data_IF_428881862815
#
_entry.id   IF_428881862815
#
_cell.length_a   1.000
_cell.length_b   1.000
_cell.length_c   1.000
_cell.angle_alpha   90.00
_cell.angle_beta   90.00
_cell.angle_gamma   90.00
#
_symmetry.space_group_name_H-M   'P 1'
#
loop_
_entity.id
_entity.type
_entity.pdbx_description
1 polymer ?
#
# COMPACT_ATOMS: atom_id res chain seq x y z
N UNK A 1 10.56 40.40 -6.25
CA UNK A 1 10.82 42.07 -6.77
C UNK A 1 9.40 42.19 -7.29
N UNK A 2 8.25 43.31 -7.14
CA UNK A 2 7.24 43.13 -7.62
C UNK A 2 7.14 44.05 -8.69
N UNK A 3 6.94 43.40 -9.68
CA UNK A 3 6.86 44.06 -11.04
C UNK A 3 5.20 44.94 -11.76
N UNK A 4 5.06 46.36 -12.16
CA UNK A 4 4.04 47.01 -12.70
C UNK A 4 2.81 46.55 -12.67
N UNK A 5 2.84 45.28 -13.24
CA UNK A 5 1.85 44.63 -14.25
C UNK A 5 0.28 43.70 -13.43
N UNK A 6 0.86 43.23 -12.19
CA UNK A 6 -0.02 42.60 -11.77
C UNK A 6 -0.07 40.96 -11.39
N UNK A 7 1.00 40.66 -12.93
CA UNK A 7 1.15 39.52 -12.98
C UNK A 7 2.56 38.83 -12.45
N UNK A 8 1.89 37.83 -11.48
CA UNK A 8 3.83 37.07 -11.11
C UNK A 8 4.25 36.48 -12.46
N UNK A 9 5.39 37.02 -12.23
CA UNK A 9 6.20 36.06 -13.50
C UNK A 9 7.08 34.97 -11.95
N UNK A 10 6.61 33.64 -12.93
CA UNK A 10 7.53 32.56 -12.30
C UNK A 10 8.68 32.51 -13.10
N UNK A 11 9.78 31.80 -11.93
CA UNK A 11 10.89 31.43 -12.21
C UNK A 11 10.89 30.05 -12.38
N UNK A 12 11.20 29.66 -13.53
CA UNK A 12 11.42 27.97 -14.25
C UNK A 12 12.16 27.44 -13.06
N UNK A 13 12.80 27.22 -11.89
CA UNK A 13 13.59 26.54 -11.66
C UNK A 13 13.55 26.28 -9.86
N UNK A 14 12.30 25.37 -9.59
CA UNK A 14 12.65 25.00 -8.05
C UNK A 14 11.60 23.90 -8.13
N UNK A 15 11.96 23.01 -7.96
CA UNK A 15 11.56 21.34 -7.63
C UNK A 15 12.48 20.54 -6.78
N UNK A 16 13.80 20.98 -6.36
CA UNK A 16 15.23 20.15 -5.34
C UNK A 16 14.68 19.63 -4.12
N UNK A 17 13.17 20.06 -3.71
CA UNK A 17 13.72 20.21 -2.51
C UNK A 17 12.52 19.13 -1.60
N UNK A 18 11.70 19.00 -2.31
CA UNK A 18 11.00 17.52 -1.55
C UNK A 18 11.40 16.37 -1.86
N UNK A 19 11.80 15.99 -2.82
CA UNK A 19 12.80 14.73 -3.15
C UNK A 19 13.88 14.15 -2.30
N UNK A 20 14.12 14.99 -1.74
CA UNK A 20 15.24 14.33 -0.75
C UNK A 20 14.73 14.20 0.36
N UNK A 21 13.81 14.51 0.97
CA UNK A 21 13.63 14.06 2.32
C UNK A 21 12.81 13.09 2.52
N UNK A 22 11.97 12.67 1.36
CA UNK A 22 11.16 10.97 1.18
C UNK A 22 12.08 10.27 0.98
N UNK A 23 13.36 10.53 -0.40
CA UNK A 23 14.26 9.47 0.10
C UNK A 23 15.51 8.97 1.17
N UNK A 24 15.64 10.17 1.50
CA UNK A 24 16.49 9.94 3.12
C UNK A 24 16.16 8.83 3.75
N UNK A 25 14.44 9.28 4.13
CA UNK A 25 14.12 7.88 4.67
C UNK A 25 13.96 6.39 4.44
N UNK A 26 13.68 6.23 3.35
CA UNK A 26 13.77 4.69 2.42
C UNK A 26 15.16 4.40 2.39
N UNK A 27 16.90 5.18 2.17
CA UNK A 27 17.83 4.09 2.09
C UNK A 27 18.34 4.27 3.69
N UNK A 28 17.84 4.47 4.97
CA UNK A 28 18.25 4.17 6.01
C UNK A 28 18.17 2.78 6.72
N UNK A 29 17.53 2.15 5.83
CA UNK A 29 17.17 0.68 6.05
C UNK A 29 17.78 -0.35 5.09
N UNK A 30 19.06 -0.06 4.07
CA UNK A 30 19.69 -0.59 3.20
C UNK A 30 21.09 -0.02 2.75
N UNK A 31 21.48 -0.69 3.32
CA UNK A 31 23.45 -1.43 3.58
C UNK A 31 23.98 -0.21 2.43
N UNK A 32 24.75 0.73 3.57
CA UNK A 32 25.88 1.61 3.25
C UNK A 32 26.89 1.24 2.00
N UNK A 33 27.57 2.62 1.82
CA UNK A 33 28.55 2.93 1.67
C UNK A 33 28.87 3.71 0.22
N UNK A 34 29.15 5.37 0.46
CA UNK A 34 29.83 5.60 -1.06
C UNK A 34 28.40 6.94 -1.46
N UNK A 35 28.00 7.89 -0.36
CA UNK A 35 27.80 9.24 -0.71
C UNK A 35 28.24 10.14 0.82
N UNK A 36 29.34 10.17 0.52
CA UNK A 36 30.38 11.00 1.70
C UNK A 36 30.89 11.75 0.76
N UNK A 37 31.03 13.57 0.42
CA UNK A 37 31.26 14.22 -0.06
C UNK A 37 30.86 15.01 -1.08
N UNK A 38 29.35 15.26 -0.97
CA UNK A 38 29.23 16.52 -1.74
C UNK A 38 28.71 17.45 -0.45
N UNK A 39 28.89 18.72 -0.53
CA UNK A 39 28.46 19.50 0.62
C UNK A 39 27.13 19.50 0.94
N UNK A 40 26.42 18.81 2.01
CA UNK A 40 25.44 18.68 1.91
C UNK A 40 24.93 19.67 3.24
N UNK A 41 25.82 20.59 3.73
CA UNK A 41 25.34 21.87 4.57
C UNK A 41 24.76 22.97 3.87
N UNK A 42 25.42 23.54 2.47
CA UNK A 42 25.00 24.36 1.47
C UNK A 42 23.89 24.37 1.14
N UNK A 43 23.69 23.06 0.03
CA UNK A 43 22.54 22.73 -0.24
C UNK A 43 20.78 22.75 0.54
N UNK A 44 20.89 22.49 2.14
CA UNK A 44 20.18 22.30 2.94
C UNK A 44 19.54 24.00 3.10
N UNK A 45 20.18 24.39 3.13
CA UNK A 45 19.83 25.77 4.23
C UNK A 45 19.51 27.04 2.92
N UNK A 46 19.41 26.82 1.28
CA UNK A 46 18.83 27.71 0.62
C UNK A 46 17.33 27.46 -0.06
N UNK A 47 16.36 26.70 0.31
CA UNK A 47 15.74 26.65 -0.06
C UNK A 47 14.42 26.07 0.42
N UNK A 48 14.17 25.88 1.64
CA UNK A 48 12.55 25.31 2.19
C UNK A 48 11.56 26.09 1.70
N UNK A 49 11.22 26.58 0.98
CA UNK A 49 9.73 27.51 -0.01
C UNK A 49 8.81 27.35 -1.01
N UNK A 50 8.37 25.94 -0.48
CA UNK A 50 7.72 25.49 -1.45
C UNK A 50 6.46 25.19 -1.04
N UNK A 51 5.04 25.12 -1.88
CA UNK A 51 3.89 24.76 -0.86
C UNK A 51 3.47 23.26 -1.46
N UNK A 52 3.38 22.14 -0.71
CA UNK A 52 3.03 20.70 -1.09
C UNK A 52 1.86 20.78 -1.62
N UNK A 53 1.92 20.28 -2.94
CA UNK A 53 0.89 19.87 -3.95
C UNK A 53 0.46 17.95 -3.96
N UNK A 54 -0.56 17.76 -3.34
CA UNK A 54 -1.06 16.10 -3.24
C UNK A 54 -0.29 14.90 -4.81
N UNK A 55 -0.81 16.29 -5.77
CA UNK A 55 0.02 15.75 -7.08
C UNK A 55 1.44 14.74 -7.01
N UNK A 56 2.17 15.54 -5.94
CA UNK A 56 3.44 14.63 -5.27
C UNK A 56 3.46 13.95 -5.31
N UNK A 57 2.73 13.67 -4.15
CA UNK A 57 2.55 12.25 -3.20
C UNK A 57 1.65 10.93 -4.26
N UNK A 58 1.08 11.23 -5.47
CA UNK A 58 1.04 10.30 -6.35
C UNK A 58 1.82 9.93 -7.47
N UNK A 59 2.98 10.85 -7.69
CA UNK A 59 4.43 10.46 -8.58
C UNK A 59 4.92 9.81 -7.23
N UNK A 60 5.08 10.11 -6.20
CA UNK A 60 6.56 9.35 -5.11
C UNK A 60 5.45 7.89 -5.00
N UNK A 61 3.71 7.76 -4.83
CA UNK A 61 3.32 6.42 -4.78
C UNK A 61 3.34 5.42 -6.01
N UNK A 62 3.26 6.21 -7.28
CA UNK A 62 3.50 5.67 -8.73
C UNK A 62 5.29 5.12 -8.71
N UNK A 63 5.83 5.60 -8.28
CA UNK A 63 7.41 5.31 -8.18
C UNK A 63 7.62 4.07 -7.01
N UNK A 64 7.20 4.11 -5.85
CA UNK A 64 7.22 3.15 -5.15
C UNK A 64 6.71 1.45 -5.69
N UNK A 65 4.75 1.84 -6.30
CA UNK A 65 4.38 0.96 -6.82
C UNK A 65 5.17 0.33 -7.90
N UNK A 66 5.92 1.24 -9.39
CA UNK A 66 6.62 0.24 -10.06
C UNK A 66 7.92 -0.41 -9.65
N UNK A 67 8.60 0.20 -8.40
CA UNK A 67 9.32 -1.10 -7.28
C UNK A 67 9.12 -1.94 -7.50
N UNK A 68 7.29 -2.33 -6.65
CA UNK A 68 6.93 -2.98 -6.72
C UNK A 68 6.85 -4.18 -7.34
N UNK A 69 6.51 -3.76 -8.38
CA UNK A 69 5.80 -4.38 -9.50
C UNK A 69 6.87 -5.05 -10.77
N UNK A 70 8.54 -4.48 -10.47
CA UNK A 70 9.43 -4.87 -11.14
C UNK A 70 10.47 -5.23 -10.16
N UNK A 71 9.94 -5.91 -8.94
CA UNK A 71 10.68 -6.75 -8.36
C UNK A 71 11.88 -5.83 -7.65
N UNK A 72 11.78 -4.88 -7.00
CA UNK A 72 12.97 -3.89 -6.52
C UNK A 72 13.54 -3.14 -7.41
N UNK A 73 13.00 -3.24 -8.59
CA UNK A 73 13.72 -1.77 -9.65
C UNK A 73 13.11 -1.02 -9.78
N UNK A 74 14.11 0.63 -8.84
CA UNK A 74 13.32 1.63 -9.32
C UNK A 74 13.60 2.34 -10.74
N UNK A 75 12.04 3.04 -11.11
CA UNK A 75 11.53 3.73 -12.36
C UNK A 75 12.73 4.57 -12.29
N UNK A 76 13.46 4.94 -11.64
CA UNK A 76 14.60 6.65 -11.89
C UNK A 76 15.93 6.39 -10.88
N UNK A 77 16.82 6.37 -11.12
CA UNK A 77 17.85 6.67 -10.50
C UNK A 77 17.76 8.41 -10.18
N UNK A 78 18.56 9.02 -9.32
CA UNK A 78 18.74 10.27 -8.85
C UNK A 78 19.28 11.31 -10.32
N UNK A 79 19.99 10.40 -10.94
CA UNK A 79 20.68 11.40 -12.16
C UNK A 79 19.58 11.42 -13.54
N UNK A 80 18.75 10.34 -13.99
CA UNK A 80 17.87 9.68 -14.41
C UNK A 80 16.82 10.66 -14.42
N UNK A 81 16.25 10.63 -12.85
CA UNK A 81 15.00 11.90 -11.99
C UNK A 81 15.52 13.37 -12.56
N UNK A 82 16.61 13.52 -12.60
CA UNK A 82 17.15 14.96 -12.70
C UNK A 82 16.77 15.29 -14.44
N UNK A 83 17.26 14.54 -15.10
CA UNK A 83 16.95 14.71 -16.51
C UNK A 83 15.60 14.40 -16.94
N UNK A 84 15.43 13.42 -16.11
CA UNK A 84 13.64 13.87 -16.59
C UNK A 84 12.65 14.97 -16.03
N UNK A 85 12.88 15.60 -15.16
CA UNK A 85 12.49 16.78 -14.94
C UNK A 85 12.94 17.86 -15.89
N UNK A 86 14.33 17.73 -16.75
CA UNK A 86 14.82 18.50 -16.90
C UNK A 86 14.40 18.48 -18.82
N UNK A 87 13.22 17.67 -19.02
CA UNK A 87 13.12 17.01 -20.81
C UNK A 87 13.57 15.82 -20.95
N UNK A 88 14.27 15.04 -20.20
CA UNK A 88 14.62 13.77 -20.59
C UNK A 88 13.63 12.62 -20.42
N UNK A 89 14.22 11.65 -21.29
CA UNK A 89 14.06 10.31 -20.84
C UNK A 89 13.11 9.88 -19.63
N UNK A 90 12.08 9.19 -19.97
CA UNK A 90 11.39 8.79 -18.65
C UNK A 90 11.34 7.40 -18.50
N UNK A 91 10.68 6.89 -17.35
CA UNK A 91 10.61 5.52 -16.92
C UNK A 91 10.23 4.31 -18.08
N UNK A 92 9.91 4.71 -19.00
CA UNK A 92 9.27 3.83 -20.05
C UNK A 92 9.95 2.26 -20.34
N UNK A 93 11.12 2.27 -20.16
CA UNK A 93 11.93 1.04 -20.48
C UNK A 93 11.89 0.20 -19.54
N UNK A 94 11.65 0.70 -18.03
CA UNK A 94 10.89 0.02 -16.66
C UNK A 94 9.46 -0.36 -16.96
N UNK A 95 8.80 0.55 -16.93
CA UNK A 95 7.57 0.02 -17.34
C UNK A 95 7.19 -0.96 -18.09
N UNK A 96 8.00 -1.11 -19.26
CA UNK A 96 8.22 -2.06 -19.89
C UNK A 96 7.90 -3.63 -19.77
N UNK A 97 8.46 -3.52 -18.83
CA UNK A 97 8.57 -4.93 -17.69
C UNK A 97 7.47 -5.68 -17.12
N UNK A 98 6.65 -4.81 -16.92
CA UNK A 98 5.21 -5.24 -16.35
C UNK A 98 4.62 -5.52 -17.15
N UNK A 99 3.83 -6.70 -17.08
CA UNK A 99 3.20 -7.82 -18.26
C UNK A 99 2.08 -6.83 -18.05
N UNK A 100 1.18 -6.52 -17.19
CA UNK A 100 -0.45 -5.68 -17.50
C UNK A 100 -0.34 -4.80 -17.78
N UNK A 101 -1.26 -4.47 -18.71
CA UNK A 101 -1.43 -3.40 -19.75
C UNK A 101 -1.85 -2.33 -19.13
N UNK A 102 -2.88 -2.51 -17.60
CA UNK A 102 -3.46 -1.49 -17.48
C UNK A 102 -3.09 -1.10 -16.41
N UNK A 103 -1.93 -1.89 -15.80
CA UNK A 103 -1.36 -1.21 -14.44
C UNK A 103 -0.26 -0.27 -14.85
N UNK A 104 0.18 -0.40 -16.35
CA UNK A 104 1.25 0.22 -16.93
C UNK A 104 0.59 1.49 -17.17
N UNK A 105 -0.43 1.55 -17.45
CA UNK A 105 -1.05 2.72 -17.86
C UNK A 105 -1.20 3.62 -16.46
N UNK A 106 -1.88 2.93 -15.49
CA UNK A 106 -2.09 3.50 -14.37
C UNK A 106 -0.56 4.30 -13.62
N UNK A 107 0.72 3.63 -13.83
CA UNK A 107 1.55 4.03 -13.48
C UNK A 107 2.69 5.12 -14.65
N UNK A 108 2.20 5.50 -15.40
CA UNK A 108 2.32 5.96 -16.56
C UNK A 108 1.19 7.08 -16.45
N UNK A 109 -0.06 7.33 -15.66
CA UNK A 109 -0.31 8.73 -15.77
C UNK A 109 0.09 9.08 -14.04
N UNK A 110 0.58 7.86 -13.18
CA UNK A 110 0.67 8.42 -11.90
C UNK A 110 2.18 9.48 -11.69
N UNK A 111 3.21 8.74 -13.01
CA UNK A 111 4.23 9.61 -13.18
C UNK A 111 4.54 10.51 -14.41
N UNK A 112 3.71 10.83 -14.47
CA UNK A 112 3.34 12.17 -15.57
C UNK A 112 4.81 13.30 -15.10
N UNK A 113 5.29 14.01 -16.02
CA UNK A 113 6.21 15.14 -15.57
C UNK A 113 5.44 15.91 -15.14
N UNK A 114 4.42 16.71 -15.79
CA UNK A 114 3.47 17.81 -15.29
C UNK A 114 2.56 17.23 -14.18
N UNK A 115 2.69 17.96 -12.77
CA UNK A 115 1.63 17.48 -11.47
C UNK A 115 0.29 17.89 -12.04
N UNK A 116 -0.16 18.51 -13.27
CA UNK A 116 -1.31 18.63 -13.73
C UNK A 116 -2.23 17.31 -14.80
N UNK A 117 -1.01 17.02 -14.91
CA UNK A 117 -1.53 15.54 -15.97
C UNK A 117 -1.37 14.53 -15.31
N UNK A 118 -1.59 14.50 -13.65
CA UNK A 118 -1.70 13.59 -13.08
C UNK A 118 -2.84 13.65 -12.25
N UNK A 119 -3.98 12.39 -12.18
CA UNK A 119 -5.03 12.04 -11.80
C UNK A 119 -4.83 11.95 -10.25
N UNK A 120 -5.91 12.46 -9.39
CA UNK A 120 -5.90 12.67 -8.29
C UNK A 120 -6.13 10.49 -7.96
N UNK A 121 -5.98 10.20 -6.59
CA UNK A 121 -6.02 8.99 -5.79
C UNK A 121 -7.80 8.65 -6.29
N UNK A 122 -8.60 9.80 -6.34
CA UNK A 122 -10.43 9.37 -5.98
C UNK A 122 -10.43 8.94 -7.59
N UNK A 123 -10.17 9.91 -8.46
CA UNK A 123 -10.19 9.63 -9.78
C UNK A 123 -9.40 8.40 -10.74
N UNK A 124 -8.37 8.13 -10.16
CA UNK A 124 -7.73 7.03 -10.62
C UNK A 124 -8.34 5.54 -10.16
N UNK A 125 -8.60 5.62 -9.07
CA UNK A 125 -9.65 4.41 -8.35
C UNK A 125 -10.99 4.18 -8.84
N UNK A 126 -11.33 5.41 -9.13
CA UNK A 126 -13.25 5.10 -9.98
C UNK A 126 -12.77 4.71 -11.53
N UNK A 127 -11.76 5.27 -11.74
CA UNK A 127 -11.57 4.56 -13.96
C UNK A 127 -10.68 3.57 -13.97
N UNK A 128 -10.10 2.83 -12.90
CA UNK A 128 -9.20 1.12 -12.94
C UNK A 128 -10.07 0.51 -12.10
N UNK A 129 -11.37 1.00 -11.56
CA UNK A 129 -11.39 0.10 -10.34
C UNK A 129 -12.55 -1.21 -11.43
N UNK A 130 -12.29 -2.81 -11.58
CA UNK A 130 -12.64 -3.81 -11.84
C UNK A 130 -11.81 -3.84 -12.87
N UNK A 131 -10.64 -2.93 -13.53
CA UNK A 131 -9.90 -3.26 -14.78
C UNK A 131 -8.46 -3.65 -14.30
N UNK A 132 -7.93 -2.67 -13.34
CA UNK A 132 -6.40 -2.66 -12.73
C UNK A 132 -6.99 -2.75 -11.36
N UNK A 133 -7.80 -2.64 -10.57
CA UNK A 133 -8.36 -2.67 -8.82
C UNK A 133 -9.43 -3.68 -8.68
N UNK A 134 -9.03 -4.80 -8.26
CA UNK A 134 -9.88 -5.24 -8.06
C UNK A 134 -11.24 -4.73 -7.46
N UNK A 135 -12.12 -5.44 -7.61
CA UNK A 135 -13.87 -4.70 -6.91
C UNK A 135 -13.88 -4.94 -5.60
N UNK A 136 -13.22 -5.81 -5.00
CA UNK A 136 -13.05 -5.57 -3.52
C UNK A 136 -12.32 -4.72 -2.62
N UNK A 137 -11.35 -4.04 -3.69
CA UNK A 137 -10.88 -2.68 -2.98
C UNK A 137 -11.45 -1.64 -2.29
N UNK A 138 -12.52 -1.16 -2.07
CA UNK A 138 -13.56 -0.68 -1.79
C UNK A 138 -14.03 -1.05 -0.41
N UNK A 139 -13.85 -2.76 -0.23
CA UNK A 139 -14.06 -3.01 1.49
C UNK A 139 -12.67 -2.61 2.02
N UNK A 140 -11.92 -3.11 1.63
CA UNK A 140 -10.24 -2.64 2.17
C UNK A 140 -10.54 -1.17 2.64
N UNK A 141 -10.54 -0.34 1.64
CA UNK A 141 -10.28 0.93 1.63
C UNK A 141 -11.43 1.62 3.16
N UNK A 142 -12.28 1.01 3.06
CA UNK A 142 -13.28 1.67 4.07
C UNK A 142 -12.63 1.25 5.57
N UNK A 143 -11.70 -0.22 5.87
CA UNK A 143 -11.56 -0.50 6.55
C UNK A 143 -9.86 -0.04 7.06
N UNK A 144 -9.47 0.26 5.72
CA UNK A 144 -7.78 0.91 6.27
C UNK A 144 -8.65 2.32 6.66
N UNK A 145 -9.37 3.23 6.45
CA UNK A 145 -10.26 4.45 7.00
C UNK A 145 -10.31 4.35 8.74
N UNK A 146 -10.95 3.26 8.79
CA UNK A 146 -11.33 3.11 10.28
C UNK A 146 -10.01 3.18 11.22
N UNK A 147 -9.16 1.98 10.50
CA UNK A 147 -7.90 2.21 11.07
C UNK A 147 -6.79 3.23 11.27
N UNK A 148 -7.11 4.30 10.44
CA UNK A 148 -6.31 5.44 9.78
C UNK A 148 -6.80 6.90 11.15
N UNK A 149 -8.34 6.54 10.72
CA UNK A 149 -9.65 7.51 11.75
C UNK A 149 -9.01 7.25 13.34
N UNK A 150 -8.43 6.39 14.05
CA UNK A 150 -8.36 5.55 15.09
C UNK A 150 -7.17 6.16 16.28
N UNK A 151 -6.37 7.54 15.43
CA UNK A 151 -4.80 7.97 16.10
C UNK A 151 -5.70 9.25 16.93
N UNK A 152 -6.49 9.22 18.19
CA UNK A 152 -6.82 9.71 19.26
C UNK A 152 -6.81 9.38 20.70
N UNK A 153 -6.18 10.10 21.83
CA UNK A 153 -6.78 10.06 22.78
C UNK A 153 -7.09 9.54 24.22
N UNK A 154 -6.45 9.27 25.15
CA UNK A 154 -6.82 9.28 26.65
C UNK A 154 -8.38 9.14 26.93
N UNK A 155 -8.40 8.07 28.22
CA UNK A 155 -7.90 7.64 29.46
C UNK A 155 -8.43 6.61 30.03
N UNK A 156 -8.56 5.44 29.52
CA UNK A 156 -8.81 4.29 29.85
C UNK A 156 -8.27 3.16 29.09
N UNK A 157 -6.87 3.16 28.73
CA UNK A 157 -6.44 2.95 27.75
C UNK A 157 -5.91 1.20 27.93
N UNK A 158 -6.15 0.67 28.99
CA UNK A 158 -6.19 -0.95 29.05
C UNK A 158 -7.52 -1.22 28.39
N UNK A 159 -8.39 -1.00 29.11
CA UNK A 159 -10.14 -1.88 28.67
C UNK A 159 -10.35 -1.37 27.26
N UNK A 160 -10.25 -0.04 27.14
CA UNK A 160 -10.08 0.42 24.97
C UNK A 160 -9.39 -0.51 24.43
N UNK A 161 -7.91 -0.74 24.47
CA UNK A 161 -7.30 -1.44 24.02
C UNK A 161 -7.78 -2.76 23.93
N UNK A 162 -8.36 -3.36 25.05
CA UNK A 162 -8.73 -4.71 24.67
C UNK A 162 -9.81 -4.53 24.29
N UNK A 163 -10.79 -3.99 24.05
CA UNK A 163 -12.24 -3.87 23.50
C UNK A 163 -11.75 -3.52 21.54
N UNK A 164 -10.58 -2.48 21.96
CA UNK A 164 -10.54 -2.61 20.51
C UNK A 164 -9.65 -3.28 19.72
N UNK A 165 -9.09 -4.53 20.48
CA UNK A 165 -8.09 -5.55 19.98
C UNK A 165 -9.44 -6.43 19.68
N UNK A 166 -10.58 -6.47 20.16
CA UNK A 166 -11.81 -8.00 19.96
C UNK A 166 -12.48 -7.12 18.82
N UNK A 167 -12.70 -5.95 18.44
CA UNK A 167 -12.97 -5.11 17.18
C UNK A 167 -12.54 -5.76 16.30
N UNK A 168 -10.69 -5.14 16.49
CA UNK A 168 -10.21 -5.54 15.39
C UNK A 168 -9.59 -6.56 14.47
N UNK A 169 -10.13 -7.67 15.53
CA UNK A 169 -10.07 -9.35 15.11
C UNK A 169 -11.58 -9.06 14.56
N UNK A 170 -12.49 -9.10 14.84
CA UNK A 170 -14.04 -8.77 14.40
C UNK A 170 -14.19 -8.77 12.93
N UNK A 171 -13.08 -7.54 13.14
CA UNK A 171 -13.13 -6.66 11.70
C UNK A 171 -12.51 -7.31 10.53
N UNK A 172 -11.10 -8.06 10.98
CA UNK A 172 -10.28 -8.55 10.20
C UNK A 172 -11.06 -9.75 9.74
N UNK A 173 -11.78 -10.67 10.80
CA UNK A 173 -12.54 -11.59 9.86
C UNK A 173 -13.77 -11.22 8.80
N UNK A 174 -14.32 -10.09 8.81
CA UNK A 174 -15.44 -9.94 8.15
C UNK A 174 -14.47 -9.57 7.05
N UNK A 175 -13.16 -8.48 6.51
CA UNK A 175 -12.63 -8.71 5.22
C UNK A 175 -12.20 -9.96 4.69
N UNK A 176 -11.57 -10.98 5.56
CA UNK A 176 -11.52 -11.85 5.40
C UNK A 176 -12.58 -13.13 4.65
N UNK A 177 -13.62 -12.68 5.11
CA UNK A 177 -15.13 -13.53 4.83
C UNK A 177 -15.27 -12.76 3.26
N UNK A 178 -14.84 -11.59 3.06
CA UNK A 178 -15.02 -11.05 1.40
C UNK A 178 -14.16 -11.62 0.25
N UNK A 179 -12.52 -11.52 1.04
CA UNK A 179 -11.65 -12.31 0.57
C UNK A 179 -11.89 -13.91 -0.10
N UNK A 180 -12.62 -14.61 0.60
CA UNK A 180 -12.32 -15.79 0.17
C UNK A 180 -13.02 -16.42 -0.98
N UNK A 181 -13.97 -15.33 -1.62
CA UNK A 181 -14.52 -15.69 -3.09
C UNK A 181 -13.28 -15.19 -3.88
N UNK A 182 -12.31 -14.67 -3.94
CA UNK A 182 -11.14 -14.67 -4.75
C UNK A 182 -9.95 -14.86 -4.11
N UNK A 183 -9.15 -15.61 -2.72
CA UNK A 183 -8.71 -16.28 -2.50
C UNK A 183 -8.15 -17.93 -3.31
N UNK A 184 -7.03 -18.12 -3.69
CA UNK A 184 -7.00 -19.49 -4.13
C UNK A 184 -7.05 -20.04 -3.19
N UNK A 185 -7.67 -21.36 -2.71
CA UNK A 185 -7.63 -22.56 -1.98
C UNK A 185 -6.41 -22.75 -0.83
N UNK A 186 -5.04 -22.97 -1.49
CA UNK A 186 -4.28 -23.23 -1.05
C UNK A 186 -3.68 -21.99 -0.03
N UNK A 187 -3.30 -20.89 -0.64
CA UNK A 187 -4.02 -19.97 0.33
C UNK A 187 -4.43 -20.01 1.92
N UNK A 188 -5.73 -20.33 0.95
CA UNK A 188 -7.05 -20.71 2.62
C UNK A 188 -6.21 -21.62 3.86
N UNK A 189 -6.25 -22.52 2.87
CA UNK A 189 -5.32 -23.89 3.52
C UNK A 189 -4.09 -23.79 4.38
N UNK A 190 -3.18 -22.71 3.74
CA UNK A 190 -1.87 -22.97 4.32
C UNK A 190 -1.40 -21.80 4.90
N UNK A 191 -2.68 -20.93 4.96
CA UNK A 191 -2.02 -19.34 5.85
C UNK A 191 -3.02 -18.84 6.45
N UNK A 192 -4.48 -18.99 6.00
CA UNK A 192 -5.73 -18.87 6.47
C UNK A 192 -6.48 -19.24 7.47
N UNK A 193 -6.20 -21.00 7.27
CA UNK A 193 -6.92 -21.92 7.95
C UNK A 193 -6.09 -21.54 9.77
N UNK A 194 -4.71 -22.00 9.65
CA UNK A 194 -4.07 -22.08 10.49
C UNK A 194 -4.20 -20.42 11.77
N UNK A 195 -4.27 -19.50 10.99
CA UNK A 195 -4.54 -17.91 11.57
C UNK A 195 -6.42 -18.22 12.52
N UNK A 196 -7.57 -18.67 11.76
CA UNK A 196 -8.70 -19.27 12.00
C UNK A 196 -8.49 -19.78 13.55
N UNK A 197 -7.48 -20.78 13.22
CA UNK A 197 -7.36 -22.04 15.19
C UNK A 197 -7.14 -21.11 15.49
N UNK A 198 -6.37 -20.09 15.45
CA UNK A 198 -5.58 -19.68 17.05
C UNK A 198 -7.04 -18.66 17.37
N UNK A 199 -7.52 -18.05 15.89
CA UNK A 199 -8.53 -17.36 16.42
C UNK A 199 -9.85 -17.52 17.30
N UNK A 200 -9.93 -19.39 17.03
CA UNK A 200 -10.99 -20.02 17.60
C UNK A 200 -10.83 -20.66 19.43
N UNK A 201 -9.35 -19.86 19.89
CA UNK A 201 -8.97 -20.39 20.93
C UNK A 201 -8.72 -18.78 21.96
N UNK A 202 -9.37 -17.77 21.23
CA UNK A 202 -9.40 -16.29 21.52
C UNK A 202 -10.15 -15.96 22.95
N UNK A 203 -9.70 -15.19 23.55
CA UNK A 203 -9.97 -14.79 24.79
C UNK A 203 -11.08 -14.21 24.96
N UNK A 204 -11.81 -13.81 23.69
CA UNK A 204 -13.62 -13.65 23.56
C UNK A 204 -13.95 -14.18 22.79
N UNK A 205 -15.25 -14.37 23.10
CA UNK A 205 -16.13 -15.37 23.06
C UNK A 205 -16.85 -14.92 21.83
N UNK A 206 -17.14 -13.52 21.28
CA UNK A 206 -17.26 -12.57 20.19
C UNK A 206 -16.77 -13.31 19.40
N UNK A 207 -15.21 -13.32 19.29
CA UNK A 207 -14.28 -13.45 18.29
C UNK A 207 -13.94 -14.58 18.37
N UNK A 208 -14.39 -15.90 19.15
CA UNK A 208 -14.48 -17.55 18.56
C UNK A 208 -15.78 -17.79 17.70
N UNK A 209 -17.28 -17.16 18.29
CA UNK A 209 -18.26 -17.63 18.04
C UNK A 209 -17.88 -17.02 16.22
N UNK A 210 -17.52 -16.23 16.07
CA UNK A 210 -17.34 -15.51 14.77
C UNK A 210 -16.26 -16.08 13.79
N UNK A 211 -15.20 -16.78 14.64
CA UNK A 211 -14.23 -17.35 14.11
C UNK A 211 -14.61 -18.59 13.40
N UNK A 212 -15.32 -18.81 14.26
CA UNK A 212 -15.76 -20.83 13.48
C UNK A 212 -17.17 -20.48 12.62
N UNK A 213 -17.70 -19.27 12.24
CA UNK A 213 -18.82 -19.00 11.06
C UNK A 213 -17.87 -18.84 10.31
N UNK A 214 -16.55 -17.96 10.13
CA UNK A 214 -16.14 -17.37 9.23
C UNK A 214 -15.00 -18.67 8.75
N UNK A 215 -14.27 -20.31 9.67
CA UNK A 215 -14.08 -21.33 9.00
C UNK A 215 -14.98 -21.69 8.15
N UNK A 216 -16.18 -22.06 8.87
CA UNK A 216 -17.02 -22.74 7.60
C UNK A 216 -17.01 -21.83 6.45
N UNK A 217 -16.97 -20.93 6.61
CA UNK A 217 -17.42 -20.26 4.73
C UNK A 217 -15.88 -20.37 4.29
N UNK A 218 -14.87 -20.55 4.93
CA UNK A 218 -13.60 -20.57 4.43
C UNK A 218 -13.87 -22.16 4.00
N UNK A 219 -14.16 -23.27 4.26
CA UNK A 219 -14.19 -24.43 3.91
C UNK A 219 -15.30 -24.66 3.07
N UNK A 220 -16.32 -23.67 2.48
CA UNK A 220 -16.95 -23.53 1.73
C UNK A 220 -16.61 -23.24 0.21
N UNK A 221 -15.38 -22.49 0.53
CA UNK A 221 -15.12 -21.91 -0.90
C UNK A 221 -13.78 -23.07 -1.37
N UNK A 222 -13.64 -23.90 -0.40
CA UNK A 222 -12.36 -25.14 -1.01
C UNK A 222 -13.08 -26.19 -1.52
N UNK A 223 -13.80 -25.69 -3.13
CA UNK A 223 -14.58 -26.83 -3.86
C UNK A 223 -13.71 -28.10 -4.22
N UNK A 224 -12.59 -27.95 -4.01
CA UNK A 224 -11.28 -29.07 -4.46
C UNK A 224 -10.18 -28.86 -4.04
N UNK A 225 -9.98 -30.54 -2.75
CA UNK A 225 -8.86 -30.41 -2.19
C UNK A 225 -8.01 -31.09 -3.36
N UNK A 226 -6.69 -30.76 -3.32
CA UNK A 226 -5.67 -31.78 -4.03
C UNK A 226 -5.09 -32.39 -2.74
N UNK A 227 -4.64 -33.57 -2.96
CA UNK A 227 -4.60 -34.71 -2.06
C UNK A 227 -3.55 -34.84 -0.94
N UNK A 228 -2.36 -33.65 -0.82
CA UNK A 228 -2.00 -33.34 0.22
C UNK A 228 -2.80 -32.82 1.24
N UNK A 229 -3.64 -31.90 1.00
CA UNK A 229 -4.82 -31.70 1.72
C UNK A 229 -5.74 -31.96 2.60
N UNK A 230 -5.62 -33.31 2.22
CA UNK A 230 -6.67 -34.27 2.91
C UNK A 230 -6.32 -34.46 4.29
N UNK A 231 -5.21 -34.50 4.75
CA UNK A 231 -4.39 -34.66 6.31
C UNK A 231 -5.31 -33.13 7.03
N UNK A 232 -5.61 -32.20 6.13
CA UNK A 232 -5.89 -30.54 6.87
C UNK A 232 -6.91 -31.44 8.07
N UNK A 233 -7.82 -32.04 7.57
CA UNK A 233 -9.46 -32.44 8.41
C UNK A 233 -8.45 -33.41 10.08
N UNK A 234 -8.03 -34.65 9.72
CA UNK A 234 -7.43 -35.19 10.68
C UNK A 234 -6.45 -34.62 11.52
N UNK A 235 -5.37 -33.70 11.01
CA UNK A 235 -4.74 -33.32 12.32
C UNK A 235 -4.36 -31.71 12.40
N UNK A 236 -5.52 -31.09 11.76
CA UNK A 236 -6.26 -29.93 12.31
C UNK A 236 -7.46 -29.64 12.63
N UNK A 237 -8.13 -30.06 11.77
CA UNK A 237 -9.55 -29.64 12.27
C UNK A 237 -10.44 -30.71 13.54
N UNK A 238 -9.85 -32.14 13.30
CA UNK A 238 -10.86 -32.83 14.08
C UNK A 238 -10.49 -32.86 15.95
N UNK A 239 -8.83 -32.48 15.86
CA UNK A 239 -8.35 -32.43 17.31
C UNK A 239 -8.67 -31.12 18.54
N UNK A 240 -8.97 -29.92 17.14
CA UNK A 240 -9.40 -28.71 17.74
C UNK A 240 -10.95 -28.89 18.05
N UNK A 241 -11.78 -30.24 17.30
CA UNK A 241 -13.48 -29.68 17.51
C UNK A 241 -13.50 -30.82 18.83
N UNK A 242 -12.79 -32.11 19.23
CA UNK A 242 -12.52 -32.50 20.36
C UNK A 242 -12.40 -32.58 21.78
N UNK A 243 -11.64 -31.34 22.03
CA UNK A 243 -11.10 -30.54 22.76
C UNK A 243 -12.44 -29.49 23.78
#
# INVERSE_FOLDING_TARGET
MIGKDGLMVYDENEFADVFNHYFVRFRSEGGDRQISRLNSQSVLDQGLKGELNPAMDIFSAGCALTELWTEGVPPFTLASLLAFRSGGPGPEHVLEKIEDLEIREVLKIMMAREPSDRMSAYHLLGKYKGVAFPGFFDHFYKYFQIIADDSCSLSDERMKKSLKMCENKLRALDILEVLFDNLCPELICDRVLPYLFILARDRYPAVRGRTVKTLLKALRSINQLRRPDRNIFPDYILPELLQ
#
